data_IF_066448827285
#
_entry.id   IF_066448827285
#
_cell.length_a   1.000
_cell.length_b   1.000
_cell.length_c   1.000
_cell.angle_alpha   90.00
_cell.angle_beta   90.00
_cell.angle_gamma   90.00
#
_symmetry.space_group_name_H-M   'P 1'
#
loop_
_entity.id
_entity.type
_entity.pdbx_description
1 polymer ?
#
# COMPACT_ATOMS: atom_id res chain seq x y z
N UNK A 1 -10.96 8.28 17.21
CA UNK A 1 -10.74 6.86 17.80
C UNK A 1 -9.07 7.26 17.66
N UNK A 2 -8.96 6.79 18.81
CA UNK A 2 -7.41 6.17 18.92
C UNK A 2 -6.77 4.95 19.12
N UNK A 3 -5.79 4.46 18.31
CA UNK A 3 -5.60 2.92 18.54
C UNK A 3 -4.32 3.39 18.53
N UNK A 4 -3.57 2.20 19.98
CA UNK A 4 -2.05 2.59 20.35
C UNK A 4 -1.43 1.44 19.66
N UNK A 5 -0.11 1.28 19.87
CA UNK A 5 1.11 0.17 19.58
C UNK A 5 0.69 -0.93 20.14
N UNK A 6 -0.06 -1.19 21.50
CA UNK A 6 -0.48 -2.69 21.81
C UNK A 6 -1.61 -2.72 21.07
N UNK A 7 -2.87 -2.53 20.85
CA UNK A 7 -3.96 -2.54 19.99
C UNK A 7 -3.47 -2.53 18.65
N UNK A 8 -2.89 -2.02 18.17
CA UNK A 8 -2.32 -2.07 16.44
C UNK A 8 -1.34 -3.56 16.34
N UNK A 9 -0.61 -3.86 17.81
CA UNK A 9 -0.30 -5.63 17.55
C UNK A 9 -1.31 -6.57 17.59
N UNK A 10 -2.44 -7.01 18.12
CA UNK A 10 -2.88 -7.75 17.99
C UNK A 10 -4.68 -7.77 17.01
N UNK A 11 -4.58 -6.28 16.37
CA UNK A 11 -5.23 -6.62 15.17
C UNK A 11 -4.65 -7.44 14.31
N UNK A 12 -5.69 -8.34 13.39
CA UNK A 12 -5.18 -9.27 12.09
C UNK A 12 -5.12 -8.21 11.25
N UNK A 13 -3.91 -7.90 10.53
CA UNK A 13 -3.70 -6.85 9.02
C UNK A 13 -3.73 -7.93 8.12
N UNK A 14 -4.35 -7.78 7.00
CA UNK A 14 -4.17 -8.47 6.16
C UNK A 14 -2.55 -7.99 4.91
N UNK A 15 -2.70 -6.67 4.93
CA UNK A 15 -1.39 -5.58 4.15
C UNK A 15 -0.76 -5.53 5.11
N UNK A 16 -0.93 -5.36 6.20
CA UNK A 16 -0.22 -4.38 7.63
C UNK A 16 0.33 -2.53 6.74
N UNK A 17 -0.86 -1.98 6.75
CA UNK A 17 -0.79 -0.72 6.48
C UNK A 17 -1.92 -0.15 7.64
N UNK A 18 -1.71 1.15 7.37
CA UNK A 18 -2.02 2.35 8.35
C UNK A 18 -3.72 2.05 8.11
N UNK A 19 -3.83 1.68 6.62
CA UNK A 19 -5.73 1.77 6.50
C UNK A 19 -6.28 0.58 6.86
N UNK A 20 -5.69 -0.34 6.92
CA UNK A 20 -5.86 -1.73 8.15
C UNK A 20 -6.62 -1.28 9.53
N UNK A 21 -5.43 -0.43 10.17
CA UNK A 21 -5.96 0.36 11.60
C UNK A 21 -6.81 1.35 11.43
N UNK A 22 -6.91 2.37 10.27
CA UNK A 22 -7.77 2.83 10.20
C UNK A 22 -9.41 2.43 9.98
N UNK A 23 -9.60 1.39 9.29
CA UNK A 23 -11.22 0.31 9.18
C UNK A 23 -11.21 0.52 10.53
N UNK A 24 -11.05 0.40 12.05
CA UNK A 24 -11.36 0.52 13.08
C UNK A 24 -12.24 1.70 13.78
N UNK A 25 -12.13 2.62 12.27
CA UNK A 25 -12.75 3.73 12.86
C UNK A 25 -14.39 3.80 12.27
N UNK A 26 -15.73 3.66 13.33
CA UNK A 26 -16.66 3.01 12.93
C UNK A 26 -17.19 4.57 11.40
N UNK A 27 -16.78 5.77 11.61
CA UNK A 27 -16.95 6.14 10.44
C UNK A 27 -15.98 6.62 9.45
N UNK A 28 -15.11 5.19 9.40
CA UNK A 28 -14.20 5.68 8.64
C UNK A 28 -14.49 4.05 7.27
N UNK A 29 -14.15 4.60 5.93
CA UNK A 29 -14.16 3.31 4.99
C UNK A 29 -12.95 3.46 3.70
N UNK A 30 -12.46 2.61 3.30
CA UNK A 30 -11.90 2.00 2.36
C UNK A 30 -12.71 2.71 1.02
N UNK A 31 -12.52 3.95 0.21
CA UNK A 31 -13.25 3.92 -0.87
C UNK A 31 -12.02 4.65 -1.90
N UNK A 32 -12.13 3.59 -3.05
CA UNK A 32 -11.09 3.94 -4.18
C UNK A 32 -9.88 3.60 -3.96
N UNK A 33 -8.90 4.51 -3.70
CA UNK A 33 -7.43 4.37 -3.30
C UNK A 33 -7.33 5.05 -2.24
N UNK A 34 -8.32 4.78 -1.30
CA UNK A 34 -8.03 5.68 0.08
C UNK A 34 -8.94 5.40 0.78
N UNK A 35 -8.83 6.15 2.57
CA UNK A 35 -9.11 6.29 3.17
C UNK A 35 -10.52 7.18 3.49
N UNK A 36 -11.47 7.07 3.78
CA UNK A 36 -12.21 8.11 4.15
C UNK A 36 -12.87 8.23 5.32
N UNK A 37 -13.23 9.73 5.52
CA UNK A 37 -13.95 9.34 7.18
C UNK A 37 -15.07 10.27 6.63
N UNK A 38 -16.03 10.15 7.57
CA UNK A 38 -17.53 10.78 7.68
C UNK A 38 -17.69 10.72 6.58
N UNK A 39 -18.03 9.91 5.36
CA UNK A 39 -18.69 9.84 4.03
C UNK A 39 -18.62 10.99 2.95
N UNK A 40 -16.80 11.46 3.16
CA UNK A 40 -16.32 11.95 2.53
C UNK A 40 -15.89 11.24 1.33
N UNK A 41 -14.62 12.08 0.21
CA UNK A 41 -14.08 11.20 -0.67
C UNK A 41 -13.00 11.48 0.35
N UNK A 42 -12.03 9.87 -0.20
CA UNK A 42 -10.72 9.74 0.61
C UNK A 42 -9.64 11.14 0.45
N UNK A 43 -9.59 11.59 -0.36
CA UNK A 43 -8.43 12.99 -1.11
C UNK A 43 -9.02 14.24 0.31
N UNK A 44 -10.11 14.31 0.68
CA UNK A 44 -10.44 15.04 1.28
C UNK A 44 -10.36 14.81 3.26
N UNK A 45 -9.24 13.77 2.97
CA UNK A 45 -9.40 13.46 4.08
C UNK A 45 -7.64 13.88 4.68
N UNK A 46 -7.09 14.33 5.42
CA UNK A 46 -6.11 15.07 5.82
C UNK A 46 -4.95 13.71 6.64
N UNK A 47 -4.00 13.44 6.42
CA UNK A 47 -2.94 12.48 6.89
C UNK A 47 -2.05 12.88 7.34
N UNK A 48 -1.63 13.02 9.32
CA UNK A 48 -0.10 13.20 8.83
C UNK A 48 0.75 12.30 10.26
N UNK A 49 2.05 12.45 10.01
CA UNK A 49 2.87 11.53 10.51
C UNK A 49 3.78 12.74 11.34
N UNK A 50 3.16 12.72 12.81
CA UNK A 50 3.80 13.44 13.61
C UNK A 50 3.66 15.54 13.39
N UNK A 51 2.42 15.69 12.85
CA UNK A 51 2.42 17.05 12.17
C UNK A 51 2.92 17.10 10.58
N UNK A 52 3.45 16.23 10.24
CA UNK A 52 4.14 16.33 8.88
C UNK A 52 3.11 15.83 7.97
N UNK A 53 2.30 16.63 6.87
CA UNK A 53 1.31 15.89 5.97
C UNK A 53 1.89 15.29 4.72
N UNK A 54 1.27 14.14 4.35
CA UNK A 54 1.21 12.77 3.96
C UNK A 54 0.38 12.70 2.69
N UNK A 55 -0.62 13.34 2.75
CA UNK A 55 -1.39 13.31 1.85
C UNK A 55 -0.55 14.08 0.42
N UNK A 56 -1.13 13.50 -0.82
CA UNK A 56 -0.56 13.48 -1.94
C UNK A 56 -1.70 14.70 -2.61
N UNK A 57 -0.53 16.11 -2.67
CA UNK A 57 -0.60 17.27 -3.07
C UNK A 57 -1.38 17.06 -4.03
N UNK A 58 -1.27 16.62 -5.35
CA UNK A 58 -1.63 16.80 -7.03
C UNK A 58 -2.84 15.78 -7.18
N UNK A 59 -3.78 15.29 -5.93
CA UNK A 59 -4.83 14.63 -6.35
C UNK A 59 -4.75 13.64 -7.30
N UNK A 60 -4.13 13.22 -8.11
CA UNK A 60 -3.50 12.02 -9.11
C UNK A 60 -3.38 10.69 -8.38
N UNK A 61 -3.84 9.88 -8.62
CA UNK A 61 -3.90 8.51 -8.45
C UNK A 61 -3.67 8.44 -6.59
N UNK A 62 -3.03 7.47 -5.85
CA UNK A 62 -3.77 6.85 -4.58
C UNK A 62 -2.88 8.34 -3.65
N UNK A 63 -3.87 8.53 -2.59
CA UNK A 63 -3.85 9.36 -1.85
C UNK A 63 -2.68 9.61 -0.67
N UNK A 64 -1.71 7.76 -0.21
CA UNK A 64 -0.74 7.84 0.37
C UNK A 64 0.31 6.94 -0.73
N UNK A 65 1.64 7.45 -0.51
CA UNK A 65 2.61 6.29 -0.99
C UNK A 65 2.67 5.02 -0.55
N UNK A 66 3.44 4.20 -1.18
CA UNK A 66 3.62 2.76 -0.91
C UNK A 66 2.17 2.00 -0.83
N UNK A 67 1.57 2.21 -1.09
CA UNK A 67 0.18 1.51 -1.21
C UNK A 67 -0.93 1.56 -0.30
N UNK A 68 -0.81 3.09 0.46
CA UNK A 68 -1.18 3.55 1.50
C UNK A 68 -0.64 3.44 2.72
N UNK A 69 0.64 2.69 2.79
CA UNK A 69 1.92 2.70 3.71
C UNK A 69 2.93 3.26 3.88
N UNK A 70 2.64 4.70 4.18
CA UNK A 70 3.55 5.50 4.48
C UNK A 70 4.82 5.42 4.54
N UNK A 71 4.87 5.09 6.01
CA UNK A 71 5.37 4.43 7.16
C UNK A 71 5.13 3.17 7.79
N UNK A 72 5.93 2.58 8.06
CA UNK A 72 6.00 1.01 8.87
C UNK A 72 5.21 1.01 10.04
N UNK A 73 4.03 0.10 9.87
CA UNK A 73 3.09 0.03 11.43
C UNK A 73 4.12 0.03 13.10
N UNK A 74 5.05 -0.74 12.51
CA UNK A 74 6.02 -1.47 13.59
C UNK A 74 7.06 0.20 14.24
N UNK A 75 6.56 1.19 13.29
CA UNK A 75 7.24 2.45 13.74
C UNK A 75 6.30 3.28 14.40
N UNK A 76 4.98 3.36 14.52
CA UNK A 76 4.10 3.70 15.28
C UNK A 76 3.65 3.84 16.62
N UNK A 77 3.69 4.75 16.98
CA UNK A 77 3.26 4.46 18.63
C UNK A 77 1.32 4.78 19.06
N UNK A 78 1.35 5.70 17.91
CA UNK A 78 -0.59 6.29 17.82
C UNK A 78 -1.14 6.36 16.82
N UNK A 79 -2.39 5.93 16.38
CA UNK A 79 -2.93 6.51 14.99
C UNK A 79 -4.35 6.96 15.80
N UNK A 80 -4.95 8.05 15.35
CA UNK A 80 -5.86 8.81 16.30
C UNK A 80 -6.63 9.30 14.75
N UNK A 81 -7.98 9.04 14.46
CA UNK A 81 -8.08 9.34 13.70
C UNK A 81 -9.63 10.54 14.52
N UNK A 82 -9.87 11.76 13.90
CA UNK A 82 -11.06 12.50 13.91
C UNK A 82 -11.91 13.25 12.96
N UNK A 83 -13.37 13.06 12.84
CA UNK A 83 -13.90 12.65 12.19
C UNK A 83 -14.47 14.64 11.85
N UNK A 84 -13.98 15.19 12.90
CA UNK A 84 -14.60 16.59 12.82
C UNK A 84 -13.43 17.31 13.78
N UNK A 85 -12.64 17.78 13.12
CA UNK A 85 -11.29 18.41 14.01
C UNK A 85 -11.50 20.13 14.28
N UNK A 86 -11.48 20.74 15.06
CA UNK A 86 -11.92 21.94 15.35
C UNK A 86 -10.47 22.76 15.62
N UNK A 87 -8.93 22.24 15.53
CA UNK A 87 -8.37 22.67 15.53
C UNK A 87 -7.31 23.66 14.21
N UNK A 88 -6.93 24.92 14.72
CA UNK A 88 -7.06 25.70 13.75
C UNK A 88 -5.34 25.70 13.42
N UNK A 89 -4.92 24.66 13.66
CA UNK A 89 -3.28 24.37 13.41
C UNK A 89 -3.47 22.86 11.91
N UNK A 90 -4.73 22.71 11.86
CA UNK A 90 -4.50 21.96 10.79
C UNK A 90 -5.73 22.27 9.63
N UNK A 91 -4.98 22.99 8.43
CA UNK A 91 -6.06 23.20 7.19
C UNK A 91 -5.46 22.33 6.28
N UNK A 92 -6.33 22.53 5.27
CA UNK A 92 -6.15 21.81 3.63
C UNK A 92 -7.42 20.36 3.65
N UNK A 93 -7.90 20.57 4.81
CA UNK A 93 -8.97 19.15 4.33
C UNK A 93 -10.61 19.55 4.43
N UNK A 94 -11.56 19.17 4.58
CA UNK A 94 -13.04 18.88 4.31
C UNK A 94 -13.52 17.55 4.94
N UNK A 95 -12.81 16.69 5.31
CA UNK A 95 -13.39 15.46 5.30
C UNK A 95 -12.57 15.58 7.17
N UNK A 96 -12.68 13.95 7.60
CA UNK A 96 -11.61 14.12 8.61
C UNK A 96 -10.01 14.06 9.13
N UNK A 97 -9.45 14.02 10.12
CA UNK A 97 -7.75 14.06 10.27
C UNK A 97 -7.62 12.93 10.60
N UNK A 98 -6.26 12.51 9.87
CA UNK A 98 -6.13 11.06 10.74
C UNK A 98 -4.49 11.55 11.10
N UNK A 99 -4.02 11.14 12.47
CA UNK A 99 -2.52 11.78 13.03
C UNK A 99 -2.21 10.57 13.38
N UNK A 100 -0.77 10.46 12.76
CA UNK A 100 -0.48 9.09 13.24
C UNK A 100 0.67 9.57 14.24
N UNK A 101 1.29 8.79 15.10
CA UNK A 101 2.73 9.24 16.49
C UNK A 101 3.65 8.32 15.80
N UNK A 102 5.18 8.60 15.63
CA UNK A 102 6.09 7.64 15.65
C UNK A 102 6.60 7.49 17.24
N UNK A 103 7.03 6.08 17.33
CA UNK A 103 7.71 5.64 18.24
C UNK A 103 8.91 6.62 18.74
N UNK A 104 8.95 6.74 20.35
CA UNK A 104 10.30 7.24 20.56
C UNK A 104 11.72 6.21 20.91
N UNK A 105 12.67 6.77 21.48
CA UNK A 105 13.58 5.80 22.04
C UNK A 105 13.44 6.08 23.94
N UNK A 106 13.74 5.04 24.27
CA UNK A 106 13.37 5.37 25.89
C UNK A 106 14.87 5.05 26.84
N UNK A 107 15.16 4.58 28.02
CA UNK A 107 16.51 4.84 28.75
C UNK A 107 16.83 3.44 28.34
N UNK A 108 15.56 2.50 28.29
CA UNK A 108 16.03 1.22 27.68
C UNK A 108 16.31 0.95 26.51
N UNK A 109 17.08 -0.10 25.80
CA UNK A 109 17.26 -0.37 24.30
C UNK A 109 16.28 -1.53 24.26
N UNK A 110 15.44 -0.94 23.07
CA UNK A 110 14.23 -1.94 22.46
C UNK A 110 14.73 -1.98 20.70
N UNK A 111 14.72 -3.43 20.80
CA UNK A 111 14.45 -3.70 19.05
C UNK A 111 13.49 -4.80 19.03
N UNK A 112 13.29 -4.70 17.35
CA UNK A 112 12.57 -5.51 16.64
C UNK A 112 12.63 -6.03 15.51
N UNK A 113 12.64 -7.18 14.66
CA UNK A 113 13.34 -7.65 13.55
C UNK A 113 11.60 -8.69 13.56
N UNK A 114 11.79 -8.41 11.99
CA UNK A 114 10.01 -9.38 11.74
C UNK A 114 9.96 -9.92 10.18
N UNK A 115 9.70 -10.74 9.94
CA UNK A 115 9.24 -10.72 8.70
C UNK A 115 7.94 -11.46 8.24
N UNK A 116 7.19 -11.18 7.10
CA UNK A 116 5.96 -11.29 7.20
C UNK A 116 5.80 -11.27 5.35
N UNK A 117 5.31 -12.97 5.21
CA UNK A 117 4.88 -13.36 4.13
C UNK A 117 3.58 -14.18 3.68
N UNK A 118 3.25 -13.48 2.72
CA UNK A 118 1.60 -14.40 1.72
C UNK A 118 1.97 -14.77 0.42
N UNK A 119 1.57 -16.09 0.16
CA UNK A 119 1.94 -15.88 -1.24
C UNK A 119 0.44 -16.97 -1.61
N UNK A 120 0.44 -17.49 -2.90
CA UNK A 120 -0.75 -18.38 -3.51
C UNK A 120 -0.33 -19.23 -3.07
N UNK A 121 0.30 -20.23 -2.46
CA UNK A 121 1.07 -21.53 -2.13
C UNK A 121 0.15 -21.10 -0.84
N UNK A 122 0.53 -20.44 -0.01
CA UNK A 122 -0.24 -20.55 1.78
C UNK A 122 -1.67 -20.37 1.52
N UNK A 123 -2.45 -19.74 0.46
CA UNK A 123 -3.71 -19.66 0.26
C UNK A 123 -4.12 -20.86 -0.51
N UNK A 124 -5.08 -21.30 0.10
CA UNK A 124 -6.06 -22.66 -1.10
C UNK A 124 -6.56 -22.05 -2.40
N UNK A 125 -6.44 -22.75 -3.47
CA UNK A 125 -6.83 -22.65 -4.28
C UNK A 125 -8.24 -23.47 -5.05
N UNK A 126 -8.70 -24.36 -3.52
CA UNK A 126 -10.08 -25.06 -3.99
C UNK A 126 -11.24 -24.27 -3.14
N UNK A 127 -12.78 -24.30 -4.01
CA UNK A 127 -13.56 -23.75 -3.44
C UNK A 127 -15.16 -24.83 -3.41
N UNK A 128 -15.11 -26.03 -2.61
CA UNK A 128 -15.28 -27.19 -2.89
C UNK A 128 -15.12 -27.92 -4.08
N UNK A 129 -15.59 -28.33 -4.90
CA UNK A 129 -14.62 -29.09 -5.93
C UNK A 129 -14.39 -28.44 -7.52
N UNK A 130 -14.13 -27.20 -6.99
CA UNK A 130 -13.62 -26.17 -8.08
C UNK A 130 -12.16 -25.99 -7.58
N UNK A 131 -11.23 -25.89 -8.76
CA UNK A 131 -9.91 -26.11 -8.40
C UNK A 131 -9.56 -24.09 -9.26
N UNK A 132 -9.42 -23.13 -8.28
CA UNK A 132 -9.33 -21.87 -9.37
C UNK A 132 -7.53 -21.78 -9.45
N UNK A 133 -7.78 -21.47 -10.97
CA UNK A 133 -6.01 -21.35 -11.26
C UNK A 133 -6.07 -19.62 -10.89
N UNK A 134 -4.91 -19.60 -9.75
CA UNK A 134 -4.48 -18.27 -9.46
C UNK A 134 -3.10 -17.30 -10.35
N UNK A 135 -2.87 -16.37 -10.41
CA UNK A 135 -1.87 -16.00 -11.17
C UNK A 135 -0.82 -15.67 -10.12
N UNK A 136 0.04 -15.18 -9.94
CA UNK A 136 1.24 -14.96 -8.87
C UNK A 136 1.02 -13.98 -7.74
N UNK A 137 0.95 -14.19 -7.22
CA UNK A 137 0.51 -13.02 -5.73
C UNK A 137 1.68 -13.81 -4.89
N UNK A 138 2.19 -12.27 -4.28
CA UNK A 138 3.22 -12.58 -3.13
C UNK A 138 3.32 -11.15 -2.40
N UNK A 139 3.28 -11.21 -1.26
CA UNK A 139 4.10 -10.46 -0.48
C UNK A 139 4.83 -10.63 0.50
N UNK A 140 5.81 -10.02 1.00
CA UNK A 140 7.09 -10.25 1.63
C UNK A 140 7.65 -9.01 2.12
N UNK A 141 7.40 -8.96 3.52
CA UNK A 141 7.47 -7.92 4.22
C UNK A 141 9.33 -8.09 4.49
N UNK A 142 10.18 -7.29 5.41
CA UNK A 142 11.17 -7.40 6.12
C UNK A 142 11.04 -6.00 6.98
N UNK A 143 11.41 -5.94 8.42
CA UNK A 143 11.39 -4.92 8.92
C UNK A 143 12.63 -5.05 10.10
N UNK A 144 12.85 -4.42 11.00
CA UNK A 144 13.83 -4.19 11.88
C UNK A 144 13.73 -2.77 12.26
N UNK A 145 13.32 -2.66 13.63
CA UNK A 145 13.21 -1.50 14.88
C UNK A 145 14.49 -1.34 15.82
N UNK A 146 15.13 0.08 16.19
CA UNK A 146 15.77 0.34 17.43
C UNK A 146 15.69 1.31 17.96
N UNK A 147 15.63 1.03 19.31
CA UNK A 147 15.23 2.58 19.74
C UNK A 147 16.35 2.38 21.72
N UNK A 148 16.70 3.65 22.10
CA UNK A 148 17.07 3.71 23.54
C UNK A 148 17.66 5.11 23.39
N UNK A 149 18.43 5.34 24.59
CA UNK A 149 19.19 6.61 25.23
C UNK A 149 20.53 6.41 24.50
N UNK A 150 20.63 7.33 23.58
CA UNK A 150 22.50 7.55 23.76
C UNK A 150 22.90 8.37 24.56
N UNK A 151 22.04 9.12 25.51
CA UNK A 151 21.97 9.84 26.88
C UNK A 151 20.84 9.70 28.05
N UNK A 152 21.18 8.92 28.79
CA UNK A 152 20.01 8.68 29.50
C UNK A 152 19.08 9.98 30.22
N UNK A 153 17.93 9.84 29.94
CA UNK A 153 17.30 10.65 30.34
C UNK A 153 17.55 12.06 29.35
N UNK A 154 18.35 11.83 28.77
CA UNK A 154 18.87 13.55 28.08
C UNK A 154 18.46 13.38 26.24
N UNK A 155 19.35 12.02 25.90
CA UNK A 155 18.92 12.16 24.48
C UNK A 155 19.10 10.52 24.32
N UNK A 156 17.60 10.54 23.10
CA UNK A 156 16.83 9.17 22.80
C UNK A 156 17.37 9.24 21.46
N UNK A 157 17.19 8.12 20.86
CA UNK A 157 17.02 7.84 19.12
C UNK A 157 15.79 6.54 19.20
N UNK A 158 15.71 6.66 17.86
CA UNK A 158 14.39 5.35 17.50
C UNK A 158 14.70 5.32 15.56
N UNK A 159 15.20 4.51 15.32
CA UNK A 159 15.32 3.97 13.88
C UNK A 159 14.76 2.79 13.94
N UNK A 160 13.84 2.71 12.13
CA UNK A 160 13.57 1.77 11.74
C UNK A 160 13.47 1.92 10.36
N UNK A 161 13.78 0.62 9.50
CA UNK A 161 13.75 -0.04 8.17
C UNK A 161 12.71 -1.09 7.60
N UNK A 162 12.42 -0.93 6.71
CA UNK A 162 11.28 -1.64 6.07
C UNK A 162 11.31 -2.07 4.70
N UNK A 163 11.10 -2.79 4.28
CA UNK A 163 11.57 -3.28 2.58
C UNK A 163 9.97 -4.58 2.77
N UNK A 164 9.34 -4.39 1.68
CA UNK A 164 8.43 -5.04 1.01
C UNK A 164 8.34 -5.20 -0.48
N UNK A 165 8.42 -6.69 -1.02
CA UNK A 165 7.93 -6.96 -2.24
C UNK A 165 6.87 -7.34 -2.43
N UNK A 166 6.13 -6.98 -3.05
CA UNK A 166 4.47 -6.82 -3.19
C UNK A 166 4.22 -6.97 -4.63
N UNK A 167 4.02 -8.32 -5.14
CA UNK A 167 3.61 -8.47 -6.28
C UNK A 167 2.15 -9.21 -6.57
N UNK A 168 1.63 -8.34 -6.92
CA UNK A 168 -0.28 -8.33 -7.21
C UNK A 168 -0.29 -9.03 -8.21
N UNK A 169 -1.32 -10.21 -8.30
CA UNK A 169 -2.00 -10.71 -9.63
C UNK A 169 -2.36 -9.48 -10.80
N UNK A 170 -1.74 -9.83 -11.93
CA UNK A 170 -2.33 -9.04 -12.97
C UNK A 170 -3.79 -9.55 -13.50
N UNK A 171 -4.53 -8.65 -14.44
CA UNK A 171 -5.79 -9.16 -15.03
C UNK A 171 -5.93 -10.70 -15.31
N UNK A 172 -7.07 -11.18 -14.79
CA UNK A 172 -6.80 -12.95 -14.58
C UNK A 172 -7.63 -13.90 -16.09
N UNK A 173 -7.87 -12.10 -17.02
CA UNK A 173 -8.00 -12.27 -18.06
C UNK A 173 -6.91 -13.19 -19.58
N UNK A 174 -7.34 -14.08 -19.82
CA UNK A 174 -6.71 -14.36 -21.08
C UNK A 174 -7.17 -14.18 -21.84
N UNK A 175 -6.21 -13.66 -23.01
CA UNK A 175 -6.55 -13.14 -24.81
C UNK A 175 -6.98 -14.24 -25.41
N UNK A 176 -7.83 -14.22 -25.78
CA UNK A 176 -8.80 -14.93 -26.96
C UNK A 176 -7.85 -15.03 -28.24
N UNK A 177 -7.49 -16.32 -28.42
CA UNK A 177 -6.59 -16.57 -30.21
C UNK A 177 -7.34 -17.17 -30.72
N UNK A 178 -8.27 -17.50 -31.17
CA UNK A 178 -9.13 -17.86 -31.87
C UNK A 178 -10.16 -17.42 -31.85
N UNK A 179 -11.18 -17.11 -33.50
CA UNK A 179 -13.19 -17.25 -32.96
C UNK A 179 -13.99 -18.12 -32.23
N UNK A 180 -12.89 -19.32 -32.18
CA UNK A 180 -14.15 -20.67 -31.57
C UNK A 180 -13.43 -20.64 -30.41
N UNK A 181 -12.63 -20.01 -29.59
CA UNK A 181 -12.16 -20.05 -28.03
C UNK A 181 -13.51 -20.29 -27.16
N UNK A 182 -13.80 -21.65 -26.81
CA UNK A 182 -14.94 -21.10 -25.91
C UNK A 182 -14.94 -20.79 -24.61
N UNK A 183 -15.78 -19.94 -24.21
CA UNK A 183 -15.23 -19.80 -22.51
C UNK A 183 -15.03 -20.94 -21.32
N UNK A 184 -14.12 -20.20 -21.13
CA UNK A 184 -13.60 -21.93 -19.98
C UNK A 184 -14.55 -21.92 -18.86
N UNK A 185 -14.90 -23.62 -18.26
CA UNK A 185 -15.41 -23.50 -17.56
C UNK A 185 -14.78 -23.26 -16.09
N UNK A 186 -13.40 -23.62 -15.96
CA UNK A 186 -12.72 -23.43 -15.25
C UNK A 186 -12.35 -22.16 -14.17
N UNK A 187 -13.33 -21.25 -14.57
CA UNK A 187 -13.12 -19.89 -13.21
C UNK A 187 -12.22 -18.92 -13.87
N UNK A 188 -11.62 -19.12 -15.36
CA UNK A 188 -10.35 -18.48 -16.27
C UNK A 188 -11.49 -17.10 -16.81
N UNK A 189 -11.76 -16.25 -16.32
CA UNK A 189 -12.52 -14.88 -17.17
C UNK A 189 -11.57 -14.64 -18.60
N UNK A 190 -11.84 -15.35 -19.87
CA UNK A 190 -11.79 -14.91 -20.93
C UNK A 190 -12.15 -13.98 -21.24
N UNK A 191 -11.37 -12.48 -21.26
CA UNK A 191 -11.76 -11.27 -21.82
C UNK A 191 -11.97 -11.61 -23.56
N UNK A 192 -12.78 -11.93 -23.68
CA UNK A 192 -12.78 -11.88 -25.71
C UNK A 192 -12.96 -10.16 -26.00
N UNK A 193 -12.10 -10.11 -27.27
CA UNK A 193 -11.73 -9.26 -27.91
C UNK A 193 -12.92 -9.48 -28.66
N UNK A 194 -14.22 -8.75 -28.09
CA UNK A 194 -15.93 -10.03 -28.85
C UNK A 194 -15.86 -9.06 -30.59
N UNK A 195 -14.90 -7.73 -30.72
CA UNK A 195 -14.88 -7.72 -32.13
C UNK A 195 -13.84 -8.12 -33.16
N UNK A 196 -14.04 -8.44 -33.84
CA UNK A 196 -13.26 -8.97 -35.24
C UNK A 196 -13.23 -7.00 -36.09
N UNK A 197 -11.80 -6.77 -35.48
CA UNK A 197 -11.42 -5.02 -36.52
C UNK A 197 -10.70 -5.89 -37.58
N UNK A 198 -11.41 -4.79 -38.56
CA UNK A 198 -10.62 -5.17 -39.76
C UNK A 198 -9.73 -3.86 -40.32
N UNK A 199 -8.59 -4.31 -40.35
CA UNK A 199 -7.60 -2.84 -40.81
C UNK A 199 -6.55 -3.26 -41.60
N UNK A 200 -6.60 -2.14 -42.69
CA UNK A 200 -5.43 -2.61 -43.69
C UNK A 200 -5.75 -4.08 -44.58
N UNK A 201 -7.23 -4.16 -44.88
CA UNK A 201 -7.49 -5.75 -45.15
C UNK A 201 -7.90 -7.01 -44.66
N UNK A 202 -7.18 -7.14 -42.96
CA UNK A 202 -7.22 -8.21 -42.13
C UNK A 202 -7.48 -7.95 -41.09
N UNK A 203 -8.23 -9.08 -41.17
CA UNK A 203 -9.39 -9.31 -39.57
C UNK A 203 -8.44 -9.61 -38.54
N UNK A 204 -8.92 -9.09 -37.55
CA UNK A 204 -7.75 -9.59 -36.20
C UNK A 204 -8.89 -10.01 -35.49
N UNK A 205 -8.50 -10.81 -34.75
CA UNK A 205 -9.43 -11.88 -33.40
C UNK A 205 -8.47 -12.02 -32.74
N UNK A 206 -8.91 -11.11 -31.54
CA UNK A 206 -8.22 -11.19 -30.32
C UNK A 206 -6.76 -10.42 -30.42
N UNK A 207 -6.62 -10.02 -28.99
CA UNK A 207 -5.05 -9.66 -28.51
C UNK A 207 -3.69 -10.36 -29.24
N UNK A 208 -3.51 -11.19 -29.47
CA UNK A 208 -2.62 -12.00 -29.95
C UNK A 208 -2.01 -11.47 -31.63
N UNK A 209 -3.28 -11.64 -32.65
CA UNK A 209 -3.17 -10.83 -33.63
C UNK A 209 -2.83 -9.73 -33.82
N UNK A 210 -3.43 -9.08 -33.09
CA UNK A 210 -3.06 -7.34 -32.60
C UNK A 210 -1.78 -7.36 -33.05
N UNK A 211 -1.22 -7.97 -31.37
CA UNK A 211 0.47 -7.71 -31.22
C UNK A 211 1.44 -7.99 -32.05
N UNK A 212 0.65 -9.13 -33.22
CA UNK A 212 1.61 -9.94 -34.69
C UNK A 212 1.53 -8.99 -35.43
N UNK A 213 0.42 -8.65 -35.49
CA UNK A 213 0.03 -7.43 -36.76
C UNK A 213 0.84 -6.20 -36.39
N UNK A 214 0.86 -5.36 -35.01
CA UNK A 214 1.76 -4.36 -34.68
C UNK A 214 3.34 -4.24 -34.95
N UNK A 215 3.64 -5.72 -34.38
CA UNK A 215 4.94 -5.95 -34.67
C UNK A 215 5.16 -5.86 -36.20
N UNK A 216 4.79 -7.02 -37.15
CA UNK A 216 5.26 -6.98 -38.33
C UNK A 216 4.75 -5.68 -39.17
N UNK A 217 3.92 -4.86 -39.09
CA UNK A 217 3.89 -3.67 -39.84
C UNK A 217 4.65 -2.79 -39.03
N UNK A 218 4.32 -2.28 -38.18
CA UNK A 218 4.88 -1.12 -37.46
C UNK A 218 6.39 -1.48 -36.96
N UNK A 219 6.72 -2.47 -36.53
CA UNK A 219 7.99 -3.07 -35.78
C UNK A 219 7.66 -2.56 -34.37
N UNK A 220 6.95 -2.74 -33.96
CA UNK A 220 6.20 -1.99 -32.82
C UNK A 220 6.31 -3.78 -31.53
N UNK A 221 6.66 -4.00 -30.54
CA UNK A 221 6.31 -4.32 -29.62
C UNK A 221 5.75 -4.14 -28.69
N UNK A 222 4.19 -4.15 -28.43
CA UNK A 222 3.42 -3.16 -27.25
C UNK A 222 3.57 -4.44 -25.88
N UNK A 223 4.52 -4.90 -25.62
CA UNK A 223 4.89 -5.89 -24.46
C UNK A 223 4.06 -6.89 -23.97
N UNK A 224 3.83 -7.25 -22.66
CA UNK A 224 2.88 -7.98 -22.21
C UNK A 224 1.28 -7.89 -22.29
N UNK A 225 0.70 -8.22 -22.56
CA UNK A 225 -1.06 -8.15 -22.01
C UNK A 225 -1.50 -9.24 -21.53
N UNK A 226 -1.08 -10.43 -21.31
CA UNK A 226 -1.59 -11.27 -20.14
C UNK A 226 -0.75 -12.01 -19.75
N UNK A 227 -0.88 -12.44 -18.55
CA UNK A 227 0.13 -13.44 -17.68
C UNK A 227 0.89 -12.40 -17.00
N UNK A 228 0.92 -11.43 -17.27
CA UNK A 228 1.63 -10.19 -16.06
C UNK A 228 1.36 -10.04 -14.47
N UNK A 229 2.26 -9.52 -13.93
CA UNK A 229 1.95 -8.97 -12.23
C UNK A 229 2.81 -7.97 -12.13
N UNK A 230 2.02 -7.26 -11.22
CA UNK A 230 1.89 -5.59 -10.69
C UNK A 230 3.07 -5.58 -9.62
N UNK A 231 4.42 -5.13 -10.18
CA UNK A 231 4.97 -5.13 -8.88
C UNK A 231 5.25 -3.82 -8.38
N UNK A 232 5.30 -3.83 -6.95
CA UNK A 232 4.92 -2.79 -6.46
C UNK A 232 6.54 -3.08 -5.06
N UNK A 233 7.69 -3.24 -5.49
CA UNK A 233 8.53 -2.69 -4.09
C UNK A 233 8.59 -1.49 -3.78
N UNK A 234 8.95 -1.59 -2.19
CA UNK A 234 8.61 -0.27 -1.47
C UNK A 234 9.66 -0.31 -0.40
N UNK A 235 10.18 0.36 0.40
CA UNK A 235 10.85 0.55 0.99
C UNK A 235 11.35 1.97 2.13
N UNK A 236 11.24 1.65 3.27
CA UNK A 236 10.47 2.62 4.13
C UNK A 236 11.89 2.87 5.01
N UNK A 237 12.13 4.18 5.59
CA UNK A 237 13.11 4.10 6.60
C UNK A 237 12.95 5.55 7.16
N UNK A 238 12.68 5.20 8.93
CA UNK A 238 12.56 6.23 9.73
C UNK A 238 13.69 6.79 10.52
N UNK A 239 14.18 7.85 11.33
CA UNK A 239 14.94 7.78 12.09
C UNK A 239 14.13 8.78 12.81
N UNK A 240 14.37 9.01 14.06
CA UNK A 240 13.75 10.14 14.97
C UNK A 240 15.06 10.03 16.35
N UNK A 241 15.13 11.77 16.42
CA UNK A 241 15.76 12.24 17.85
C UNK A 241 15.02 12.80 18.82
N UNK A 242 15.25 12.66 19.99
CA UNK A 242 14.51 13.31 21.12
C UNK A 242 15.49 14.01 22.19
N UNK A 243 15.87 15.03 21.63
CA UNK A 243 16.60 15.85 22.93
C UNK A 243 16.09 16.96 24.34
N UNK A 244 16.36 16.10 25.32
CA UNK A 244 15.95 17.10 26.36
C UNK A 244 17.15 17.71 27.06
N UNK A 245 17.29 18.98 26.30
CA UNK A 245 18.14 19.63 27.13
C UNK A 245 18.25 20.56 28.49
N UNK A 246 17.10 20.56 28.34
CA UNK A 246 16.75 21.29 30.39
C UNK A 246 15.51 20.53 30.49
N UNK A 247 14.43 21.19 31.60
CA UNK A 247 13.47 21.03 31.78
C UNK A 247 12.31 21.74 30.99
N UNK A 248 12.97 22.98 30.49
CA UNK A 248 12.11 23.91 29.85
C UNK A 248 12.17 23.80 28.36
N UNK A 249 13.34 22.73 27.90
CA UNK A 249 13.71 23.33 26.34
C UNK A 249 13.88 21.94 25.87
N UNK A 250 12.79 20.98 25.12
CA UNK A 250 12.89 20.01 23.95
C UNK A 250 13.08 20.13 22.92
N UNK A 251 14.32 19.81 22.13
CA UNK A 251 13.91 19.65 20.68
C UNK A 251 14.11 18.05 20.43
N UNK A 252 13.09 17.80 18.67
CA UNK A 252 13.27 17.04 18.40
C UNK A 252 13.72 16.84 16.86
N UNK A 253 14.11 15.71 16.42
CA UNK A 253 14.23 15.81 14.71
C UNK A 253 13.95 14.43 13.88
N UNK A 254 13.19 14.40 13.27
CA UNK A 254 12.49 13.84 12.18
C UNK A 254 13.51 13.53 10.94
N UNK A 255 13.61 12.17 10.78
CA UNK A 255 13.38 12.37 8.99
C UNK A 255 12.51 10.88 8.74
N UNK A 256 12.13 10.97 7.58
CA UNK A 256 11.06 9.86 7.24
C UNK A 256 11.47 9.80 5.41
N UNK A 257 11.84 8.47 5.33
CA UNK A 257 12.14 8.31 3.22
C UNK A 257 11.27 7.25 3.45
N UNK A 258 9.97 7.43 2.01
CA UNK A 258 10.00 6.52 1.54
C UNK A 258 9.60 6.27 -0.19
N UNK A 259 10.00 5.37 -0.71
CA UNK A 259 10.03 4.76 -1.72
C UNK A 259 9.58 3.73 -1.96
N UNK A 260 8.49 4.06 -3.30
CA UNK A 260 7.64 2.91 -4.04
C UNK A 260 7.85 2.93 -5.45
N UNK A 261 7.89 2.01 -6.10
CA UNK A 261 7.91 2.08 -7.68
C UNK A 261 6.68 0.79 -8.02
N UNK A 262 5.64 1.37 -8.92
CA UNK A 262 5.24 0.49 -9.83
C UNK A 262 5.98 -0.04 -11.28
N UNK A 263 6.18 -1.44 -11.52
CA UNK A 263 6.32 -1.61 -12.82
C UNK A 263 5.48 -3.05 -13.31
#
# INVERSE_FOLDING_TARGET
TNVDAARMSEVPTVSRSMNDIMRLTPQGANIGSGFSVGGGNYRQSYVTVDGAAFNNAFGIGSNLPAGGSPISLDALEQISVSTTPFDVRQSGFTGGAINAVTKSGTNEFKGTAYMYTSNTHLTGNKVEDYELTRNRDHSTTYGASLGGAIIKNKLFFFVNGEYQDNVQAGPSGIARSGANDEWSTNGIVHRPFENTTTVGGRTFVGMNNISQYLSEKYNYNPGRYQGYSLETPSYKIMGRLDWNINNNNKINFRFTHTHSKYS
#
